data_IF_913600308446
#
_entry.id   IF_913600308446
#
_cell.length_a   1.000
_cell.length_b   1.000
_cell.length_c   1.000
_cell.angle_alpha   90.00
_cell.angle_beta   90.00
_cell.angle_gamma   90.00
#
_symmetry.space_group_name_H-M   'P 1'
#
loop_
_entity.id
_entity.type
_entity.pdbx_description
1 polymer ?
#
# COMPACT_ATOMS: atom_id res chain seq x y z
N UNK A 1 -44.48 14.83 0.95
CA UNK A 1 -43.62 14.45 -0.03
C UNK A 1 -42.30 15.57 -0.08
N UNK A 2 -42.21 16.72 0.70
CA UNK A 2 -41.31 17.52 1.25
C UNK A 2 -39.99 16.37 1.97
N UNK A 3 -40.75 16.03 3.30
CA UNK A 3 -40.19 15.51 4.00
C UNK A 3 -39.18 14.20 3.15
N UNK A 4 -39.49 13.70 1.91
CA UNK A 4 -38.97 12.56 1.34
C UNK A 4 -37.51 13.29 0.69
N UNK A 5 -37.78 14.68 0.26
CA UNK A 5 -37.02 15.34 -0.45
C UNK A 5 -35.46 15.42 0.11
N UNK A 6 -36.01 15.91 1.28
CA UNK A 6 -34.93 16.46 2.18
C UNK A 6 -34.12 15.11 2.83
N UNK A 7 -34.93 14.08 3.12
CA UNK A 7 -34.27 12.72 3.92
C UNK A 7 -33.19 12.20 2.33
N UNK A 8 -33.92 12.54 1.15
CA UNK A 8 -32.68 12.21 -0.09
C UNK A 8 -31.61 13.11 -0.04
N UNK A 9 -32.04 14.51 -0.02
CA UNK A 9 -30.89 14.96 -0.29
C UNK A 9 -29.81 15.08 1.30
N UNK A 10 -30.42 14.31 2.07
CA UNK A 10 -29.26 14.05 3.44
C UNK A 10 -28.16 13.12 3.04
N UNK A 11 -29.76 11.94 2.48
CA UNK A 11 -28.52 10.38 2.01
C UNK A 11 -27.39 10.98 0.88
N UNK A 12 -27.69 11.34 -0.01
CA UNK A 12 -26.75 12.12 -0.78
C UNK A 12 -25.48 13.06 -0.61
N UNK A 13 -25.76 13.56 0.28
CA UNK A 13 -24.89 14.89 0.73
C UNK A 13 -24.02 13.53 1.99
N UNK A 14 -24.62 12.95 2.53
CA UNK A 14 -23.83 11.53 3.23
C UNK A 14 -22.74 11.03 1.78
N UNK A 15 -23.60 10.34 1.21
CA UNK A 15 -22.52 9.74 0.21
C UNK A 15 -21.74 10.25 -0.63
N UNK A 16 -21.92 11.81 -0.75
CA UNK A 16 -20.84 12.53 -1.49
C UNK A 16 -19.49 12.54 -0.31
N UNK A 17 -19.89 12.74 0.88
CA UNK A 17 -18.85 13.02 2.13
C UNK A 17 -18.17 11.96 1.96
N UNK A 18 -19.01 10.71 2.54
CA UNK A 18 -17.62 9.63 2.31
C UNK A 18 -16.97 9.04 1.16
N UNK A 19 -17.35 9.41 0.07
CA UNK A 19 -16.53 9.09 -1.35
C UNK A 19 -15.71 10.11 -1.38
N UNK A 20 -15.92 11.28 -1.17
CA UNK A 20 -14.81 12.14 -1.04
C UNK A 20 -13.30 11.71 -0.50
N UNK A 21 -13.97 11.83 1.27
CA UNK A 21 -13.11 11.31 2.35
C UNK A 21 -12.33 9.98 1.70
N UNK A 22 -12.71 9.16 1.36
CA UNK A 22 -12.38 7.55 0.62
C UNK A 22 -11.24 8.03 -0.42
N UNK A 23 -11.99 9.00 -1.15
CA UNK A 23 -10.74 9.18 -2.38
C UNK A 23 -9.92 10.23 -2.26
N UNK A 24 -9.94 10.67 -1.40
CA UNK A 24 -8.68 11.49 -0.65
C UNK A 24 -7.66 10.64 -0.11
N UNK A 25 -8.47 9.66 0.55
CA UNK A 25 -7.67 8.45 1.09
C UNK A 25 -6.51 7.81 0.57
N UNK A 26 -7.63 7.54 -0.54
CA UNK A 26 -6.72 6.49 -1.37
C UNK A 26 -5.65 7.33 -2.70
N UNK A 27 -5.22 8.57 -2.72
CA UNK A 27 -5.14 9.40 -3.68
C UNK A 27 -3.15 9.30 -2.44
N UNK A 28 -3.67 9.73 -1.08
CA UNK A 28 -2.66 9.70 -0.03
C UNK A 28 -2.02 8.24 -0.15
N UNK A 29 -2.79 7.42 0.17
CA UNK A 29 -1.93 6.00 0.10
C UNK A 29 -1.16 5.76 -1.39
N UNK A 30 -2.01 6.09 -2.15
CA UNK A 30 -1.38 5.85 -3.86
C UNK A 30 0.15 6.74 -3.97
N UNK A 31 -0.04 8.00 -3.65
CA UNK A 31 1.42 8.96 -3.58
C UNK A 31 2.08 8.74 -2.61
N UNK A 32 2.02 8.19 -1.31
CA UNK A 32 2.81 6.98 -0.33
C UNK A 32 3.61 6.00 -0.65
N UNK A 33 2.88 5.31 -1.79
CA UNK A 33 3.39 3.92 -2.52
C UNK A 33 4.35 4.51 -3.54
N UNK A 34 3.87 5.49 -4.14
CA UNK A 34 4.47 5.75 -5.53
C UNK A 34 6.09 6.64 -5.01
N UNK A 35 5.72 7.06 -3.72
CA UNK A 35 6.92 8.05 -3.32
C UNK A 35 7.88 6.80 -2.75
N UNK A 36 7.43 5.95 -1.96
CA UNK A 36 8.22 4.90 -1.66
C UNK A 36 8.87 3.91 -2.68
N UNK A 37 8.25 3.46 -3.95
CA UNK A 37 8.48 3.28 -4.81
C UNK A 37 9.84 3.97 -5.66
N UNK A 38 9.79 5.32 -5.34
CA UNK A 38 10.38 6.03 -6.41
C UNK A 38 11.82 6.30 -5.48
N UNK A 39 12.05 5.87 -3.84
CA UNK A 39 13.24 6.37 -3.29
C UNK A 39 14.28 4.98 -3.79
N UNK A 40 14.04 4.04 -3.43
CA UNK A 40 15.06 3.06 -3.70
C UNK A 40 15.30 2.66 -5.29
N UNK A 41 16.12 2.04 -5.48
CA UNK A 41 16.50 1.44 -7.25
C UNK A 41 16.24 -0.05 -7.00
N UNK A 42 15.77 -0.31 -8.10
CA UNK A 42 15.25 -2.05 -7.89
C UNK A 42 16.39 -2.70 -7.65
N UNK A 43 15.89 -3.72 -7.31
CA UNK A 43 16.73 -4.55 -6.63
C UNK A 43 16.69 -6.05 -6.99
N UNK A 44 17.35 -7.03 -7.32
CA UNK A 44 17.20 -8.55 -8.39
C UNK A 44 17.27 -9.53 -6.71
N UNK A 45 16.56 -10.30 -7.47
CA UNK A 45 16.89 -11.74 -5.98
C UNK A 45 18.21 -12.20 -5.75
N UNK A 46 19.19 -12.21 -6.61
CA UNK A 46 20.09 -12.05 -5.90
C UNK A 46 20.55 -11.28 -5.44
N UNK A 47 20.97 -9.78 -5.27
CA UNK A 47 20.93 -9.01 -4.25
C UNK A 47 19.95 -9.01 -3.52
N UNK A 48 18.88 -9.22 -3.16
CA UNK A 48 18.04 -9.45 -2.51
C UNK A 48 18.53 -11.00 -1.15
N UNK A 49 18.58 -11.56 -1.92
CA UNK A 49 19.01 -12.82 -0.67
C UNK A 49 20.55 -12.73 -0.14
N UNK A 50 21.44 -11.95 -0.94
CA UNK A 50 22.87 -11.94 -0.42
C UNK A 50 22.40 -10.62 0.85
N UNK A 51 21.42 -9.96 0.68
CA UNK A 51 21.10 -9.22 2.41
C UNK A 51 20.51 -9.78 3.39
N UNK A 52 19.68 -10.80 2.82
CA UNK A 52 19.25 -11.80 3.82
C UNK A 52 20.18 -12.84 4.69
N UNK A 53 19.49 -12.62 6.30
CA UNK A 53 20.51 -13.36 7.35
C UNK A 53 20.73 -15.35 6.62
N UNK A 54 21.70 -15.90 6.59
CA UNK A 54 22.00 -16.96 6.60
C UNK A 54 21.69 -17.95 7.07
N UNK A 55 20.53 -17.96 7.84
CA UNK A 55 19.45 -18.64 8.66
C UNK A 55 18.04 -18.89 7.73
N UNK A 56 17.96 -18.01 7.19
CA UNK A 56 16.90 -17.83 6.18
C UNK A 56 16.86 -18.39 4.82
N UNK A 57 15.71 -19.62 4.47
CA UNK A 57 15.93 -20.55 3.24
C UNK A 57 15.56 -19.43 2.02
N UNK A 58 16.18 -19.11 1.36
CA UNK A 58 15.94 -18.38 -0.31
C UNK A 58 14.42 -18.56 -0.65
N UNK A 59 14.07 -19.57 -0.45
CA UNK A 59 12.50 -20.05 -1.03
C UNK A 59 11.79 -19.14 -0.09
N UNK A 60 11.72 -19.32 0.89
CA UNK A 60 10.80 -18.24 2.10
C UNK A 60 11.39 -17.05 1.93
N UNK A 61 12.22 -16.59 1.37
CA UNK A 61 12.54 -15.34 1.60
C UNK A 61 12.01 -14.63 0.24
N UNK A 62 12.17 -15.32 -1.10
CA UNK A 62 11.52 -14.68 -1.75
C UNK A 62 9.82 -14.82 -2.13
N UNK A 63 9.52 -15.70 -1.18
CA UNK A 63 8.00 -15.69 -1.04
C UNK A 63 7.59 -14.52 -0.31
N UNK A 64 8.02 -14.22 1.15
CA UNK A 64 7.43 -13.10 2.10
C UNK A 64 8.08 -11.47 1.19
N UNK A 65 8.56 -11.53 0.15
CA UNK A 65 8.83 -10.71 -0.76
C UNK A 65 7.56 -10.35 -1.53
N UNK A 66 7.41 -11.25 -1.96
CA UNK A 66 6.39 -11.64 -3.06
C UNK A 66 4.85 -11.09 -2.35
N UNK A 67 4.82 -11.66 -1.21
CA UNK A 67 3.70 -11.06 -0.38
C UNK A 67 3.52 -9.96 0.20
N UNK A 68 4.44 -8.99 0.56
CA UNK A 68 4.72 -8.00 0.84
C UNK A 68 4.76 -6.57 -0.08
N UNK A 69 5.07 -7.47 -1.65
CA UNK A 69 4.46 -6.66 -2.92
C UNK A 69 3.43 -6.13 -3.08
N UNK A 70 2.37 -7.76 -2.61
CA UNK A 70 1.11 -7.71 -3.38
C UNK A 70 0.24 -6.70 -2.12
N UNK A 71 0.67 -7.27 -1.12
CA UNK A 71 -0.29 -6.67 0.38
C UNK A 71 0.09 -5.35 0.39
N UNK A 72 0.72 -4.27 -0.20
CA UNK A 72 1.31 -3.21 0.41
C UNK A 72 1.25 -2.44 -1.03
N UNK A 73 1.48 -3.33 -2.25
CA UNK A 73 1.24 -2.68 -3.88
C UNK A 73 2.68 -1.56 -3.92
N UNK A 74 3.52 -2.47 -3.16
CA UNK A 74 5.12 -1.75 -3.13
C UNK A 74 5.92 -2.56 -4.54
N UNK A 75 6.52 -2.15 -5.52
CA UNK A 75 7.49 -2.70 -6.56
C UNK A 75 7.99 -4.28 -6.13
N UNK A 76 7.85 -5.35 -6.47
CA UNK A 76 8.50 -6.93 -5.86
C UNK A 76 10.10 -6.37 -5.80
N UNK A 77 10.76 -5.53 -7.14
CA UNK A 77 11.82 -4.77 -6.95
C UNK A 77 12.51 -3.96 -6.19
N UNK A 78 11.12 -3.32 -5.39
CA UNK A 78 11.51 -2.39 -4.02
C UNK A 78 11.29 -2.98 -2.99
N UNK A 79 10.90 -4.10 -2.52
CA UNK A 79 11.06 -4.76 -1.17
C UNK A 79 12.25 -5.19 -1.06
N UNK A 80 12.61 -4.45 -0.02
CA UNK A 80 14.27 -4.96 0.79
C UNK A 80 14.32 -5.72 2.07
N UNK A 81 15.13 -6.25 2.29
CA UNK A 81 15.10 -7.12 3.77
C UNK A 81 15.01 -6.28 5.43
N UNK A 82 15.27 -4.92 4.85
CA UNK A 82 15.52 -3.99 5.92
C UNK A 82 13.87 -3.26 5.70
N UNK A 83 13.02 -3.32 5.03
CA UNK A 83 11.39 -2.74 4.89
C UNK A 83 11.12 -3.18 6.00
N UNK A 84 10.89 -1.63 7.07
CA UNK A 84 9.68 -1.85 7.96
C UNK A 84 8.89 -1.72 7.58
N UNK A 85 7.51 -2.07 7.98
CA UNK A 85 6.10 -1.68 7.76
C UNK A 85 5.44 -1.60 8.79
N UNK A 86 6.18 -1.65 10.04
CA UNK A 86 5.44 -1.10 11.38
C UNK A 86 5.50 0.22 11.79
N UNK A 87 5.95 1.31 11.03
CA UNK A 87 5.91 2.18 11.86
C UNK A 87 5.58 3.66 10.47
N UNK A 88 4.46 3.26 9.74
CA UNK A 88 4.00 4.02 9.23
C UNK A 88 2.65 4.57 9.91
N UNK A 89 3.55 5.65 10.29
CA UNK A 89 1.71 7.08 11.06
C UNK A 89 2.18 8.32 10.13
#
# INVERSE_FOLDING_TARGET
MEFLLQLASLLDLVVWVVRKVYTAHLRAVQWAIAEFNAALPPMSDEEFLRQCSSGVSPEIALRVRAIVSESLGIDYERVYPHTNVVDCC
#
